data_IF_409784813829
#
_entry.id   IF_409784813829
#
_cell.length_a   1.000
_cell.length_b   1.000
_cell.length_c   1.000
_cell.angle_alpha   90.00
_cell.angle_beta   90.00
_cell.angle_gamma   90.00
#
_symmetry.space_group_name_H-M   'P 1'
#
loop_
_entity.id
_entity.type
_entity.pdbx_description
1 polymer ?
#
# COMPACT_ATOMS: atom_id res chain seq x y z
N UNK A 1 6.79 11.40 14.27
CA UNK A 1 6.48 12.71 14.53
C UNK A 1 7.25 13.78 14.19
N UNK A 2 8.37 13.49 15.07
CA UNK A 2 9.93 14.22 15.23
C UNK A 2 10.78 14.45 14.03
N UNK A 3 10.03 13.41 12.94
CA UNK A 3 11.09 13.47 11.24
C UNK A 3 10.43 14.03 10.67
N UNK A 4 8.87 14.41 10.60
CA UNK A 4 7.86 14.51 10.21
C UNK A 4 7.05 15.96 10.63
N UNK A 5 6.12 16.47 10.49
CA UNK A 5 5.40 17.91 10.76
C UNK A 5 6.44 18.57 12.01
N UNK A 6 6.47 17.99 12.90
CA UNK A 6 7.12 18.62 14.13
C UNK A 6 8.56 18.51 13.87
N UNK A 7 9.51 18.25 12.61
CA UNK A 7 10.62 18.30 12.66
C UNK A 7 11.41 19.74 12.62
N UNK A 8 10.44 20.94 12.48
CA UNK A 8 11.07 22.52 12.77
C UNK A 8 10.79 22.84 14.35
N UNK A 9 10.30 22.31 15.05
CA UNK A 9 9.95 22.79 16.18
C UNK A 9 11.14 22.62 17.45
N UNK A 10 12.42 21.36 17.15
CA UNK A 10 13.23 21.84 17.93
C UNK A 10 14.80 21.37 17.13
N UNK A 11 15.84 21.70 17.59
CA UNK A 11 17.13 21.57 17.00
C UNK A 11 17.60 19.96 16.74
N UNK A 12 18.23 19.64 15.62
CA UNK A 12 18.62 18.11 15.48
C UNK A 12 19.14 17.53 16.31
N UNK A 13 20.10 18.25 17.17
CA UNK A 13 20.60 17.67 18.25
C UNK A 13 19.39 16.78 19.55
N UNK A 14 18.36 17.76 19.78
CA UNK A 14 17.40 17.65 21.07
C UNK A 14 16.20 16.71 20.01
N UNK A 15 16.04 16.91 19.12
CA UNK A 15 15.54 15.74 18.17
C UNK A 15 15.60 14.55 18.15
N UNK A 16 17.22 14.66 18.23
CA UNK A 16 17.99 12.85 18.18
C UNK A 16 17.93 12.30 19.48
N UNK A 17 18.06 12.75 20.24
CA UNK A 17 18.11 12.57 21.69
C UNK A 17 16.63 12.09 22.40
N UNK A 18 15.22 13.05 22.23
CA UNK A 18 14.14 12.59 22.06
C UNK A 18 13.95 11.09 21.26
N UNK A 19 14.50 10.85 20.20
CA UNK A 19 14.07 9.84 19.49
C UNK A 19 14.74 8.14 19.94
N UNK A 20 15.93 8.74 20.46
CA UNK A 20 16.87 7.13 21.26
C UNK A 20 15.60 7.03 22.85
N UNK A 21 15.47 7.83 23.39
CA UNK A 21 14.94 8.07 24.83
C UNK A 21 13.58 6.85 24.05
N UNK A 22 12.81 7.54 23.29
CA UNK A 22 11.60 7.14 22.73
C UNK A 22 11.89 5.69 22.33
N UNK A 23 12.90 5.64 21.49
CA UNK A 23 13.30 4.23 21.29
C UNK A 23 13.92 3.17 22.53
N UNK A 24 14.13 3.44 23.71
CA UNK A 24 14.41 2.75 24.84
C UNK A 24 13.60 2.47 25.37
N UNK A 25 11.87 2.63 25.07
CA UNK A 25 10.88 2.54 25.45
C UNK A 25 10.56 4.16 26.82
N UNK A 26 10.92 4.97 26.47
CA UNK A 26 10.76 5.99 27.37
C UNK A 26 10.81 5.84 28.54
N UNK A 27 11.85 5.42 29.15
CA UNK A 27 11.90 5.16 30.85
C UNK A 27 11.36 6.57 31.63
N UNK A 28 10.81 6.24 32.73
CA UNK A 28 10.69 7.12 33.72
C UNK A 28 11.12 8.06 34.36
N UNK A 29 12.37 7.05 34.86
CA UNK A 29 13.50 7.28 35.19
C UNK A 29 14.25 8.50 35.08
N UNK A 30 14.28 8.62 33.50
CA UNK A 30 15.19 10.10 32.91
C UNK A 30 13.81 11.07 32.76
N UNK A 31 12.74 10.65 32.92
CA UNK A 31 11.92 12.34 32.70
C UNK A 31 12.24 12.89 33.41
N UNK A 32 12.06 13.06 34.79
CA UNK A 32 12.57 14.26 35.40
C UNK A 32 13.60 14.87 35.59
N UNK A 33 14.92 13.76 35.64
CA UNK A 33 16.36 14.35 35.67
C UNK A 33 17.00 15.31 34.38
N UNK A 34 15.96 15.16 32.95
CA UNK A 34 16.65 15.62 31.58
C UNK A 34 15.19 16.04 30.68
N UNK A 35 14.31 14.79 30.18
CA UNK A 35 13.16 15.13 29.37
C UNK A 35 12.65 15.72 29.79
N UNK A 36 11.84 15.93 31.14
CA UNK A 36 10.98 16.61 31.49
C UNK A 36 11.16 18.95 30.90
N UNK A 37 12.60 19.12 31.62
CA UNK A 37 12.99 20.29 31.04
C UNK A 37 13.03 20.39 29.28
N UNK A 38 13.32 19.34 28.66
CA UNK A 38 13.34 19.27 27.13
C UNK A 38 11.90 19.49 26.88
N UNK A 39 10.73 18.98 27.12
CA UNK A 39 9.61 18.79 26.73
C UNK A 39 9.14 20.35 26.99
N UNK A 40 9.68 20.67 27.92
CA UNK A 40 9.18 21.78 28.85
C UNK A 40 9.39 23.08 27.56
N UNK A 41 10.97 23.15 27.83
CA UNK A 41 11.44 24.22 26.39
C UNK A 41 10.85 24.23 25.00
N UNK A 42 10.69 23.10 24.33
CA UNK A 42 10.42 23.30 22.90
C UNK A 42 8.75 22.51 22.75
N UNK A 43 8.30 21.69 23.81
CA UNK A 43 6.74 21.33 23.32
C UNK A 43 5.92 21.58 23.53
N UNK A 44 5.96 21.92 25.44
CA UNK A 44 4.81 22.57 26.25
C UNK A 44 4.34 23.78 25.78
N UNK A 45 5.31 24.59 24.69
CA UNK A 45 4.33 25.81 24.97
C UNK A 45 3.52 26.13 24.14
N UNK A 46 3.57 25.15 23.05
CA UNK A 46 2.26 24.38 22.39
C UNK A 46 1.35 23.27 23.06
N UNK A 47 2.10 21.82 23.32
CA UNK A 47 1.13 20.91 23.65
C UNK A 47 0.67 21.47 25.45
N UNK A 48 0.39 21.62 25.59
CA UNK A 48 0.11 22.48 27.40
C UNK A 48 -1.47 22.05 27.36
N UNK A 49 -2.04 22.34 27.75
CA UNK A 49 -3.98 22.08 28.75
C UNK A 49 -4.56 22.47 27.51
N UNK A 50 -4.19 22.97 26.15
CA UNK A 50 -5.28 22.95 25.12
C UNK A 50 -5.83 22.11 24.41
N UNK A 51 -7.43 22.23 23.85
CA UNK A 51 -8.49 21.32 23.84
C UNK A 51 -7.71 20.51 22.50
N UNK A 52 -8.03 19.63 22.67
CA UNK A 52 -7.76 18.45 21.00
C UNK A 52 -6.33 18.64 20.55
N UNK A 53 -5.26 18.79 21.88
CA UNK A 53 -3.60 18.60 21.67
C UNK A 53 -3.67 17.50 22.56
N UNK A 54 -2.39 17.10 22.56
CA UNK A 54 -1.59 15.78 23.42
C UNK A 54 -0.74 16.95 24.36
N UNK A 55 -1.34 16.98 25.81
CA UNK A 55 -0.60 17.81 26.95
C UNK A 55 0.54 16.79 27.44
N UNK A 56 1.68 17.82 27.29
CA UNK A 56 3.56 17.10 27.03
C UNK A 56 4.23 17.75 28.54
N UNK A 57 2.97 18.11 29.08
CA UNK A 57 3.40 18.69 30.73
C UNK A 57 3.48 17.25 32.21
N UNK A 58 2.76 16.16 31.24
CA UNK A 58 2.17 14.92 32.04
C UNK A 58 3.16 13.53 30.98
N UNK A 59 3.81 13.49 32.28
CA UNK A 59 5.07 12.02 31.56
C UNK A 59 3.84 11.31 31.19
N UNK A 60 3.00 11.00 31.26
CA UNK A 60 1.58 9.68 31.37
C UNK A 60 1.32 9.63 30.18
N UNK A 61 1.28 10.71 29.41
CA UNK A 61 0.50 11.16 28.00
C UNK A 61 1.51 11.08 27.27
N UNK A 62 2.48 11.34 27.48
CA UNK A 62 4.22 11.44 26.43
C UNK A 62 4.65 10.11 26.53
N UNK A 63 4.69 9.04 27.27
CA UNK A 63 4.88 7.60 27.44
C UNK A 63 3.79 6.89 26.71
N UNK A 64 2.49 7.14 26.25
CA UNK A 64 1.54 6.99 25.75
C UNK A 64 1.98 6.98 24.21
N UNK A 65 2.27 7.95 23.94
CA UNK A 65 2.68 8.57 22.66
C UNK A 65 4.23 8.19 22.05
N UNK A 66 5.09 7.99 22.88
CA UNK A 66 6.50 7.17 22.67
C UNK A 66 5.93 6.25 22.51
N UNK A 67 5.19 5.21 22.19
CA UNK A 67 5.53 3.93 21.57
C UNK A 67 5.74 3.79 20.70
N UNK A 68 7.02 3.05 20.69
CA UNK A 68 7.67 2.47 19.29
C UNK A 68 6.55 1.79 18.58
N UNK A 69 6.99 2.51 17.37
CA UNK A 69 5.69 1.94 15.96
C UNK A 69 5.90 0.52 15.73
N UNK A 70 5.74 -0.43 16.49
CA UNK A 70 5.83 -1.89 15.76
C UNK A 70 5.11 -2.37 14.15
N UNK A 71 5.14 -1.22 13.74
CA UNK A 71 4.24 -1.66 12.04
C UNK A 71 2.97 -2.07 12.54
N UNK A 72 2.11 -2.62 11.34
CA UNK A 72 1.08 -2.40 11.60
C UNK A 72 0.04 -4.07 12.29
N UNK A 73 -0.53 -3.48 13.06
CA UNK A 73 -1.09 -4.10 14.16
C UNK A 73 -1.59 -5.78 13.50
N UNK A 74 -1.76 -6.44 14.21
CA UNK A 74 -2.60 -8.08 13.06
C UNK A 74 -3.36 -7.74 12.98
N UNK A 75 -4.48 -7.24 13.71
CA UNK A 75 -6.24 -6.63 13.50
C UNK A 75 -6.35 -6.16 12.22
N UNK A 76 -5.54 -5.13 11.83
CA UNK A 76 -4.87 -4.20 11.21
C UNK A 76 -4.63 -4.64 9.66
N UNK A 77 -3.83 -5.60 9.92
CA UNK A 77 -2.83 -6.62 8.81
C UNK A 77 -4.29 -7.35 8.04
N UNK A 78 -5.09 -7.54 8.82
CA UNK A 78 -6.35 -8.91 8.81
C UNK A 78 -7.20 -8.06 7.74
N UNK A 79 -7.66 -6.92 8.45
CA UNK A 79 -8.52 -6.48 8.04
C UNK A 79 -8.07 -5.44 6.67
N UNK A 80 -6.84 -5.20 6.71
CA UNK A 80 -6.28 -4.34 5.13
C UNK A 80 -6.52 -5.29 4.25
N UNK A 81 -5.77 -6.89 4.67
CA UNK A 81 -5.74 -8.15 3.67
C UNK A 81 -7.04 -8.41 3.16
N UNK A 82 -8.22 -8.45 3.89
CA UNK A 82 -9.77 -8.61 3.57
C UNK A 82 -10.22 -8.00 2.52
N UNK A 83 -10.00 -6.57 2.68
CA UNK A 83 -10.58 -5.38 1.88
C UNK A 83 -10.00 -5.25 0.62
N UNK A 84 -8.55 -5.80 0.28
CA UNK A 84 -7.62 -5.76 -0.67
C UNK A 84 -8.13 -6.89 -1.70
N UNK A 85 -7.83 -8.25 -0.86
CA UNK A 85 -7.99 -9.53 -1.57
C UNK A 85 -9.44 -9.77 -2.26
N UNK A 86 -10.66 -9.16 -1.52
CA UNK A 86 -11.73 -9.25 -1.87
C UNK A 86 -12.15 -8.10 -2.89
N UNK A 87 -11.97 -6.89 -2.62
CA UNK A 87 -12.17 -5.68 -3.47
C UNK A 87 -11.14 -5.86 -4.80
N UNK A 88 -9.93 -5.71 -4.60
CA UNK A 88 -9.08 -6.01 -6.09
C UNK A 88 -9.49 -7.12 -6.98
N UNK A 89 -9.70 -7.94 -6.21
CA UNK A 89 -9.99 -9.34 -7.37
C UNK A 89 -11.13 -9.46 -8.03
N UNK A 90 -12.03 -8.48 -7.38
CA UNK A 90 -13.14 -8.33 -7.99
C UNK A 90 -12.79 -7.34 -9.18
N UNK A 91 -12.23 -6.26 -8.99
CA UNK A 91 -11.85 -5.15 -9.94
C UNK A 91 -11.24 -6.20 -11.24
N UNK A 92 -10.05 -7.54 -10.74
CA UNK A 92 -8.96 -7.95 -12.22
C UNK A 92 -10.49 -8.80 -12.40
N UNK A 93 -11.31 -9.15 -11.73
CA UNK A 93 -12.16 -10.43 -12.53
C UNK A 93 -13.11 -9.68 -13.76
N UNK A 94 -13.75 -8.37 -13.37
CA UNK A 94 -14.34 -7.58 -14.14
C UNK A 94 -13.62 -7.21 -15.54
N UNK A 95 -12.14 -6.43 -15.42
CA UNK A 95 -11.34 -6.15 -15.88
C UNK A 95 -11.21 -7.03 -16.69
N UNK A 96 -10.49 -8.66 -16.49
CA UNK A 96 -10.00 -9.49 -17.08
C UNK A 96 -11.32 -10.22 -17.50
N UNK A 97 -12.62 -10.31 -16.98
CA UNK A 97 -14.02 -10.91 -17.90
C UNK A 97 -14.03 -9.93 -19.63
N UNK A 98 -13.80 -8.69 -19.22
CA UNK A 98 -14.11 -7.61 -20.37
C UNK A 98 -12.91 -7.97 -21.68
N UNK A 99 -11.71 -7.66 -20.60
CA UNK A 99 -10.59 -8.29 -21.88
C UNK A 99 -10.81 -9.37 -22.31
N UNK A 100 -11.02 -10.78 -21.88
CA UNK A 100 -11.11 -11.79 -22.63
C UNK A 100 -12.05 -11.37 -24.12
N UNK A 101 -12.44 -10.52 -24.25
CA UNK A 101 -13.45 -10.67 -25.72
C UNK A 101 -12.78 -9.54 -26.28
N UNK A 102 -11.58 -9.05 -26.19
CA UNK A 102 -10.95 -8.49 -27.02
C UNK A 102 -10.25 -9.20 -27.93
N UNK A 103 -10.28 -8.76 -29.64
CA UNK A 103 -9.74 -9.38 -30.69
C UNK A 103 -8.37 -8.99 -30.89
N UNK A 104 -7.90 -9.91 -31.77
CA UNK A 104 -6.52 -9.46 -31.95
C UNK A 104 -5.31 -9.75 -31.05
N UNK A 105 -5.49 -10.72 -29.43
CA UNK A 105 -4.28 -10.99 -28.79
C UNK A 105 -4.51 -12.17 -28.75
N UNK A 106 -3.22 -13.14 -28.96
CA UNK A 106 -3.14 -14.41 -28.81
C UNK A 106 -3.49 -14.62 -27.52
N UNK A 107 -4.03 -16.19 -27.43
CA UNK A 107 -4.81 -16.95 -26.63
C UNK A 107 -4.11 -17.21 -25.09
N UNK A 108 -2.44 -17.13 -25.87
CA UNK A 108 -1.54 -17.73 -24.59
C UNK A 108 -1.15 -16.10 -23.53
N UNK A 109 -0.69 -15.27 -24.22
CA UNK A 109 -1.27 -13.69 -23.75
C UNK A 109 -2.35 -13.15 -23.14
N UNK A 110 -3.34 -13.25 -23.78
CA UNK A 110 -4.37 -13.13 -22.45
C UNK A 110 -4.80 -14.03 -21.25
N UNK A 111 -4.19 -15.53 -21.69
CA UNK A 111 -4.35 -16.48 -20.59
C UNK A 111 -3.20 -15.75 -19.08
N UNK A 112 -2.07 -15.25 -19.74
CA UNK A 112 -0.91 -14.99 -18.88
C UNK A 112 -1.42 -13.31 -18.54
N UNK A 113 -1.71 -12.57 -19.21
CA UNK A 113 -2.08 -11.47 -18.61
C UNK A 113 -3.43 -11.18 -18.06
N UNK A 114 -4.40 -12.53 -18.10
CA UNK A 114 -5.33 -12.26 -17.10
C UNK A 114 -4.89 -12.74 -15.64
N UNK A 115 -3.76 -13.78 -15.76
CA UNK A 115 -3.55 -14.58 -14.73
C UNK A 115 -2.83 -13.55 -13.69
N UNK A 116 -1.76 -12.46 -14.34
CA UNK A 116 -0.72 -11.75 -13.43
C UNK A 116 -1.22 -11.04 -12.19
N UNK A 117 -2.28 -10.04 -12.61
CA UNK A 117 -2.69 -9.43 -11.35
C UNK A 117 -3.32 -10.62 -10.22
N UNK A 118 -4.12 -11.48 -10.58
CA UNK A 118 -3.90 -12.12 -9.07
C UNK A 118 -2.82 -12.68 -8.44
N UNK A 119 -1.95 -13.44 -9.00
CA UNK A 119 -0.61 -14.19 -8.89
C UNK A 119 -0.04 -12.70 -7.83
N UNK A 120 0.30 -11.63 -8.55
CA UNK A 120 0.91 -9.85 -7.69
C UNK A 120 0.17 -9.91 -6.35
N UNK A 121 -1.29 -9.75 -6.73
CA UNK A 121 -2.33 -9.67 -5.47
C UNK A 121 -1.86 -10.52 -3.92
N UNK A 122 -2.16 -11.74 -4.73
CA UNK A 122 -1.79 -13.02 -3.53
C UNK A 122 -0.44 -12.40 -2.96
N UNK A 123 0.79 -12.35 -3.76
CA UNK A 123 2.54 -11.96 -3.68
C UNK A 123 2.32 -10.71 -2.22
N UNK A 124 1.50 -9.55 -3.05
CA UNK A 124 1.83 -8.32 -2.56
C UNK A 124 0.91 -8.30 -1.09
N UNK A 125 -0.18 -9.28 -1.09
CA UNK A 125 -0.42 -9.27 0.34
C UNK A 125 0.29 -10.06 1.40
N UNK A 126 0.60 -11.04 0.93
CA UNK A 126 1.56 -12.03 1.73
C UNK A 126 2.79 -11.20 2.14
N UNK A 127 3.14 -10.21 1.18
CA UNK A 127 4.59 -9.25 1.49
C UNK A 127 4.29 -8.58 2.25
N UNK A 128 2.95 -8.00 3.15
CA UNK A 128 2.74 -7.02 3.97
C UNK A 128 2.73 -7.78 5.80
N UNK A 129 2.14 -9.17 5.59
CA UNK A 129 2.18 -10.57 6.45
C UNK A 129 4.26 -10.57 7.20
N UNK A 130 5.12 -10.42 5.54
CA UNK A 130 6.30 -10.88 5.79
C UNK A 130 7.09 -9.67 6.42
N UNK A 131 6.83 -8.41 6.25
CA UNK A 131 7.46 -7.09 6.43
C UNK A 131 7.15 -6.99 7.68
N UNK A 132 6.33 -7.95 8.53
CA UNK A 132 6.47 -7.65 9.62
C UNK A 132 7.57 -8.41 10.50
N UNK A 133 8.06 -9.55 9.63
CA UNK A 133 9.41 -10.48 10.48
C UNK A 133 10.36 -10.04 9.81
N UNK A 134 10.24 -9.02 8.67
CA UNK A 134 11.71 -8.74 7.89
C UNK A 134 10.94 -8.03 6.87
N UNK A 135 11.80 -6.47 7.38
CA UNK A 135 11.76 -5.00 6.32
C UNK A 135 11.64 -5.27 5.16
N UNK A 136 13.13 -6.39 4.37
CA UNK A 136 13.50 -6.26 3.43
C UNK A 136 12.39 -6.96 2.62
N UNK A 137 10.95 -7.28 2.28
CA UNK A 137 9.35 -7.97 1.76
C UNK A 137 9.24 -6.71 1.61
N UNK A 138 9.52 -4.97 1.79
CA UNK A 138 9.17 -3.93 1.41
C UNK A 138 9.52 -3.85 -0.36
N UNK A 139 10.50 -4.56 -0.83
CA UNK A 139 10.65 -4.76 -2.31
C UNK A 139 9.47 -5.73 -2.89
N UNK A 140 9.48 -6.62 -2.06
CA UNK A 140 8.17 -7.37 -2.77
C UNK A 140 6.83 -7.09 -2.70
N UNK A 141 6.32 -6.37 -1.51
CA UNK A 141 5.15 -5.28 -1.62
C UNK A 141 5.39 -4.36 -2.83
N UNK A 142 6.81 -3.97 -3.00
CA UNK A 142 6.58 -2.45 -4.29
C UNK A 142 6.51 -3.49 -5.64
N UNK A 143 7.22 -4.66 -6.12
CA UNK A 143 6.85 -5.34 -7.09
C UNK A 143 5.47 -5.59 -7.46
N UNK A 144 4.96 -6.20 -6.30
CA UNK A 144 3.62 -7.07 -6.28
C UNK A 144 2.70 -5.83 -6.86
N UNK A 145 2.48 -4.98 -6.06
CA UNK A 145 2.19 -2.81 -6.80
C UNK A 145 2.14 -2.94 -8.39
N UNK A 146 3.31 -2.94 -8.87
CA UNK A 146 3.63 -2.93 -10.26
C UNK A 146 3.22 -4.05 -10.71
N UNK A 147 3.59 -4.92 -10.82
CA UNK A 147 3.00 -6.44 -11.43
C UNK A 147 1.51 -6.53 -11.93
N UNK A 148 0.48 -6.32 -10.63
CA UNK A 148 -0.73 -6.13 -11.25
C UNK A 148 -1.06 -5.25 -11.76
N UNK A 149 -0.47 -3.92 -11.55
CA UNK A 149 -1.24 -2.69 -12.07
C UNK A 149 -0.65 -2.97 -13.56
N UNK A 150 0.75 -3.09 -13.95
CA UNK A 150 0.81 -3.10 -15.28
C UNK A 150 -0.09 -4.12 -16.08
N UNK A 151 -0.30 -5.65 -15.84
CA UNK A 151 -1.17 -6.34 -16.67
C UNK A 151 -2.36 -5.62 -16.62
N UNK A 152 -3.29 -5.07 -15.41
CA UNK A 152 -4.98 -4.62 -15.46
C UNK A 152 -4.76 -3.27 -16.32
N UNK A 153 -3.66 -2.34 -16.16
CA UNK A 153 -2.91 -1.32 -17.02
C UNK A 153 -3.63 -1.62 -18.72
N UNK A 154 -2.73 -2.63 -19.17
CA UNK A 154 -2.49 -3.02 -20.50
C UNK A 154 -4.53 -3.76 -20.68
N UNK A 155 -4.96 -4.38 -19.74
CA UNK A 155 -5.94 -4.78 -20.13
C UNK A 155 -7.04 -3.62 -20.33
N UNK A 156 -7.00 -2.95 -19.33
CA UNK A 156 -8.37 -1.39 -19.62
C UNK A 156 -8.01 -0.94 -20.83
N UNK A 157 -6.80 -0.67 -21.37
CA UNK A 157 -6.17 0.32 -22.58
C UNK A 157 -6.29 -0.53 -23.82
N UNK A 158 -6.25 -2.05 -23.98
CA UNK A 158 -7.00 -2.63 -24.87
C UNK A 158 -8.37 -2.31 -24.73
N UNK A 159 -8.83 -2.75 -23.95
CA UNK A 159 -10.43 -3.31 -23.69
C UNK A 159 -11.25 -1.53 -23.99
N UNK A 160 -10.66 -0.84 -23.47
CA UNK A 160 -11.25 0.49 -23.94
C UNK A 160 -11.20 1.22 -25.35
N UNK A 161 -9.88 0.96 -26.18
CA UNK A 161 -9.84 0.69 -27.27
C UNK A 161 -10.90 0.34 -27.89
N UNK A 162 -10.72 -1.02 -27.42
CA UNK A 162 -11.41 -1.47 -28.36
C UNK A 162 -12.82 -1.37 -29.09
N UNK A 163 -13.34 -1.13 -27.91
CA UNK A 163 -15.21 -0.38 -27.46
C UNK A 163 -15.24 0.65 -27.94
N UNK A 164 -13.87 1.84 -27.74
CA UNK A 164 -14.94 2.75 -28.02
C UNK A 164 -14.10 3.41 -28.87
N UNK A 165 -12.60 3.27 -29.71
CA UNK A 165 -12.13 3.98 -30.39
C UNK A 165 -12.14 3.01 -31.75
N UNK A 166 -11.98 1.65 -31.42
CA UNK A 166 -11.74 0.82 -32.91
C UNK A 166 -13.17 1.08 -33.35
N UNK A 167 -14.08 1.17 -33.25
CA UNK A 167 -15.63 1.24 -33.88
C UNK A 167 -15.75 2.47 -34.77
N UNK A 168 -15.14 3.40 -34.21
CA UNK A 168 -15.16 4.66 -35.03
C UNK A 168 -14.21 4.50 -36.61
N UNK A 169 -13.23 4.25 -36.42
CA UNK A 169 -12.47 3.65 -37.45
C UNK A 169 -12.46 2.26 -38.88
N UNK A 170 -14.25 2.32 -38.26
CA UNK A 170 -15.30 1.39 -39.35
C UNK A 170 -14.66 -0.01 -39.42
N UNK A 171 -13.89 -0.40 -38.66
CA UNK A 171 -13.56 -2.12 -37.82
C UNK A 171 -14.23 -2.42 -36.96
N UNK A 172 -14.49 -3.45 -36.82
CA UNK A 172 -15.49 -4.18 -36.04
C UNK A 172 -14.65 -6.07 -35.58
N UNK A 173 -14.89 -6.12 -34.38
CA UNK A 173 -14.46 -7.57 -34.39
C UNK A 173 -15.17 -8.50 -34.89
N UNK A 174 -14.35 -9.29 -35.86
CA UNK A 174 -14.93 -10.31 -36.83
C UNK A 174 -14.51 -11.59 -36.11
N UNK A 175 -15.17 -11.85 -35.00
CA UNK A 175 -16.37 -12.87 -34.49
C UNK A 175 -15.37 -13.17 -33.09
N UNK A 176 -16.07 -14.27 -32.53
CA UNK A 176 -15.86 -14.83 -30.92
C UNK A 176 -14.27 -14.63 -31.12
N UNK A 177 -13.68 -14.21 -30.52
CA UNK A 177 -12.06 -13.86 -30.01
C UNK A 177 -11.33 -15.28 -30.06
N UNK A 178 -12.08 -16.01 -29.77
CA UNK A 178 -11.44 -17.82 -29.08
C UNK A 178 -11.55 -18.83 -30.76
N UNK A 179 -12.45 -18.04 -32.17
CA UNK A 179 -12.13 -18.95 -33.02
C UNK A 179 -11.34 -19.31 -33.96
N UNK A 180 -10.38 -18.40 -34.17
CA UNK A 180 -8.83 -18.61 -34.60
C UNK A 180 -8.19 -19.66 -34.58
N UNK A 181 -8.40 -20.40 -33.82
CA UNK A 181 -7.28 -21.79 -33.46
C UNK A 181 -8.60 -23.27 -33.94
N UNK A 182 -9.11 -23.33 -34.77
CA UNK A 182 -9.63 -24.22 -34.70
C UNK A 182 -8.96 -25.10 -35.50
N UNK A 183 -8.29 -25.88 -35.78
CA UNK A 183 -7.73 -26.54 -36.71
C UNK A 183 -8.42 -26.65 -37.59
N UNK A 184 -8.42 -26.53 -38.64
CA UNK A 184 -8.91 -26.89 -40.21
C UNK A 184 -9.38 -28.11 -40.48
N UNK A 185 -10.92 -27.83 -40.28
CA UNK A 185 -11.47 -29.54 -40.40
C UNK A 185 -10.94 -29.83 -41.58
N UNK A 186 -10.21 -31.37 -41.68
CA UNK A 186 -9.85 -31.76 -42.65
C UNK A 186 -11.37 -32.78 -43.60
N UNK A 187 -11.62 -32.67 -43.94
CA UNK A 187 -12.47 -32.98 -45.13
C UNK A 187 -12.59 -33.03 -46.75
#
# INVERSE_FOLDING_TARGET
MLNGQMKPMAPAPVRTDIIKWVREGAPEKDWAPHYQAVFDQYCVKCHSVLPNIPNFKDYATVAKLAKVDEGASFKNLTRLSHIHLFGIAFIFFFTGLIFNFASGVPRWLKSVVVFFPFFFLVTDIASWWLTKFYWQFAYLTLIGGVGYSLASSFMWIVSLWQMWIWPIFGKRADGFAWAGDRPADSH
#
